data_IF_899711445685
#
_entry.id   IF_899711445685
#
_cell.length_a   1.000
_cell.length_b   1.000
_cell.length_c   1.000
_cell.angle_alpha   90.00
_cell.angle_beta   90.00
_cell.angle_gamma   90.00
#
_symmetry.space_group_name_H-M   'P 1'
#
loop_
_entity.id
_entity.type
_entity.pdbx_description
1 polymer ?
#
# COMPACT_ATOMS: atom_id res chain seq x y z
N UNK A 1 -0.05 -36.63 14.31
CA UNK A 1 1.24 -36.71 14.67
C UNK A 1 2.22 -35.12 14.88
N UNK A 2 2.62 -34.16 15.71
CA UNK A 2 3.00 -33.01 15.52
C UNK A 2 4.49 -33.60 15.94
N UNK A 3 5.70 -32.76 15.05
CA UNK A 3 7.03 -32.78 15.39
C UNK A 3 7.56 -31.51 15.56
N UNK A 4 8.31 -31.97 17.10
CA UNK A 4 8.88 -30.95 17.62
C UNK A 4 10.32 -29.88 16.76
N UNK A 5 10.08 -29.27 16.33
CA UNK A 5 11.29 -28.39 15.43
C UNK A 5 12.18 -27.84 16.49
N UNK A 6 12.01 -27.36 17.76
CA UNK A 6 12.73 -27.27 18.88
C UNK A 6 13.01 -28.45 19.64
N UNK A 7 14.32 -27.97 20.21
CA UNK A 7 15.11 -28.96 21.52
C UNK A 7 13.91 -29.14 22.62
N UNK A 8 13.26 -27.84 22.97
CA UNK A 8 12.34 -28.15 24.13
C UNK A 8 10.99 -28.62 23.41
N UNK A 9 10.62 -29.75 24.29
CA UNK A 9 9.32 -30.26 23.84
C UNK A 9 8.28 -30.57 24.94
N UNK A 10 7.35 -29.73 24.35
CA UNK A 10 6.00 -29.55 25.03
C UNK A 10 5.34 -31.96 25.46
N UNK A 11 5.01 -31.82 26.36
CA UNK A 11 4.14 -33.57 26.58
C UNK A 11 2.69 -33.13 26.03
N UNK A 12 2.55 -34.78 25.22
CA UNK A 12 1.56 -35.09 24.52
C UNK A 12 0.42 -34.36 24.82
N UNK A 13 0.14 -34.59 26.08
CA UNK A 13 -1.29 -34.29 26.45
C UNK A 13 -1.70 -32.71 26.05
N UNK A 14 -0.65 -31.57 26.60
CA UNK A 14 -0.82 -30.45 27.01
C UNK A 14 -0.10 -30.02 25.26
N UNK A 15 -0.01 -30.71 24.37
CA UNK A 15 0.10 -30.39 23.11
C UNK A 15 -1.05 -30.42 22.26
N UNK A 16 -2.17 -31.46 22.76
CA UNK A 16 -3.15 -31.93 21.77
C UNK A 16 -4.43 -31.07 22.75
N UNK A 17 -4.46 -30.28 23.39
CA UNK A 17 -5.25 -29.84 23.96
C UNK A 17 -4.70 -27.98 23.54
N UNK A 18 -3.79 -27.76 23.51
CA UNK A 18 -3.28 -26.28 23.19
C UNK A 18 -3.34 -26.47 21.80
N UNK A 19 -3.11 -27.49 20.84
CA UNK A 19 -3.52 -27.32 19.53
C UNK A 19 -5.18 -27.40 19.43
N UNK A 20 -6.15 -27.90 19.46
CA UNK A 20 -7.33 -27.88 19.75
C UNK A 20 -7.89 -26.83 19.78
N UNK A 21 -7.23 -25.66 20.76
CA UNK A 21 -7.33 -24.09 21.13
C UNK A 21 -7.04 -23.22 20.39
N UNK A 22 -5.85 -23.74 19.65
CA UNK A 22 -4.64 -22.69 18.63
C UNK A 22 -5.62 -22.06 17.84
N UNK A 23 -5.54 -20.88 17.64
CA UNK A 23 -6.29 -20.20 16.55
C UNK A 23 -5.46 -19.93 15.55
N UNK A 24 -6.57 -20.57 14.40
CA UNK A 24 -5.89 -20.92 12.85
C UNK A 24 -5.72 -19.93 12.40
N UNK A 25 -4.61 -19.24 11.39
CA UNK A 25 -4.67 -18.26 10.46
C UNK A 25 -3.96 -19.01 8.95
N UNK A 26 -4.57 -19.42 8.24
CA UNK A 26 -4.10 -20.52 6.93
C UNK A 26 -3.55 -21.52 7.71
N UNK A 27 -2.79 -21.77 7.07
CA UNK A 27 -1.63 -22.81 7.78
C UNK A 27 -0.87 -22.81 8.64
N UNK A 28 -1.07 -22.27 9.96
CA UNK A 28 -0.33 -21.63 10.77
C UNK A 28 -1.55 -21.90 11.93
N UNK A 29 -1.71 -22.39 13.08
CA UNK A 29 -2.11 -22.51 14.57
C UNK A 29 -0.71 -21.39 15.53
N UNK A 30 -1.96 -20.68 16.22
CA UNK A 30 -1.14 -19.73 17.49
C UNK A 30 -2.22 -20.30 18.99
N UNK A 31 -1.14 -21.31 19.55
CA UNK A 31 -1.68 -21.93 20.59
C UNK A 31 -1.31 -20.69 21.92
N UNK A 32 -1.76 -21.10 23.02
CA UNK A 32 -1.05 -20.65 24.33
C UNK A 32 0.57 -21.32 24.95
N UNK A 33 0.71 -22.59 24.26
CA UNK A 33 2.08 -23.14 24.75
C UNK A 33 2.72 -23.34 23.62
N UNK A 34 2.56 -23.25 22.20
CA UNK A 34 3.00 -23.57 20.89
C UNK A 34 2.38 -22.66 19.79
N UNK A 35 3.31 -22.69 18.69
CA UNK A 35 3.24 -21.92 17.44
C UNK A 35 3.16 -23.31 16.51
N UNK A 36 2.17 -23.44 15.88
CA UNK A 36 1.99 -24.78 14.82
C UNK A 36 2.51 -24.37 13.48
N UNK A 37 3.37 -24.58 12.65
CA UNK A 37 3.70 -24.41 11.19
C UNK A 37 3.56 -25.65 10.22
N UNK A 38 3.20 -24.89 8.88
CA UNK A 38 3.15 -26.30 8.15
C UNK A 38 4.07 -26.70 7.42
N UNK A 39 4.26 -28.08 6.82
CA UNK A 39 4.94 -28.71 6.34
C UNK A 39 4.68 -28.87 5.04
N UNK A 40 5.11 -27.90 4.07
CA UNK A 40 4.83 -27.81 2.26
C UNK A 40 3.79 -27.72 2.21
N UNK A 41 3.13 -29.00 2.26
CA UNK A 41 1.41 -29.14 1.87
C UNK A 41 0.49 -29.55 3.28
N UNK A 42 1.14 -29.92 4.42
CA UNK A 42 0.67 -30.13 5.42
C UNK A 42 0.69 -29.14 6.54
N UNK A 43 -0.71 -28.25 6.91
CA UNK A 43 -0.60 -27.31 7.60
C UNK A 43 -0.41 -27.95 9.13
N UNK A 44 0.35 -27.15 9.82
CA UNK A 44 0.47 -27.32 11.17
C UNK A 44 0.85 -28.98 11.99
N UNK A 45 1.82 -29.31 10.97
CA UNK A 45 2.59 -30.37 10.78
C UNK A 45 3.71 -30.57 11.84
N UNK A 46 4.21 -29.31 11.84
CA UNK A 46 5.34 -29.11 12.86
C UNK A 46 4.63 -28.16 14.07
N UNK A 47 5.82 -28.07 15.42
CA UNK A 47 5.20 -27.19 16.34
C UNK A 47 6.91 -26.35 17.08
N UNK A 48 6.49 -25.37 17.29
CA UNK A 48 7.51 -24.80 18.58
C UNK A 48 7.13 -24.23 19.68
N UNK A 49 7.83 -24.56 20.58
CA UNK A 49 6.85 -23.73 21.79
C UNK A 49 7.47 -22.25 22.25
N UNK A 50 6.22 -21.75 22.66
CA UNK A 50 6.57 -19.98 22.86
C UNK A 50 8.19 -20.02 23.22
N UNK A 51 8.09 -20.25 24.45
CA UNK A 51 9.27 -20.65 25.64
C UNK A 51 10.65 -20.49 24.45
N UNK A 52 10.72 -21.27 23.56
CA UNK A 52 11.96 -21.69 22.62
C UNK A 52 11.86 -20.43 21.30
N UNK A 53 10.75 -19.86 21.39
CA UNK A 53 10.68 -18.72 20.23
C UNK A 53 11.52 -17.10 20.22
N UNK A 54 12.35 -17.25 19.92
CA UNK A 54 13.10 -15.56 19.52
C UNK A 54 11.94 -14.60 19.20
N UNK A 55 11.68 -15.10 17.84
CA UNK A 55 11.44 -13.64 16.62
C UNK A 55 10.81 -14.42 16.13
N UNK A 56 9.65 -13.47 15.63
CA UNK A 56 8.77 -13.87 14.49
C UNK A 56 7.97 -12.89 13.22
N UNK A 57 8.58 -13.20 12.40
CA UNK A 57 8.23 -12.27 11.12
C UNK A 57 8.11 -12.30 9.95
N UNK A 58 7.32 -11.26 9.04
CA UNK A 58 7.16 -11.78 7.68
C UNK A 58 8.65 -11.44 6.61
N UNK A 59 8.90 -12.40 6.01
CA UNK A 59 9.72 -12.01 5.03
C UNK A 59 9.16 -12.10 3.67
N UNK A 60 9.49 -11.25 2.44
CA UNK A 60 8.81 -11.20 1.22
C UNK A 60 9.68 -11.73 0.22
N UNK A 61 9.52 -12.41 -0.39
CA UNK A 61 10.13 -13.04 -1.77
C UNK A 61 9.65 -13.11 -2.66
N UNK A 62 10.50 -12.87 -3.87
CA UNK A 62 9.88 -12.51 -5.38
C UNK A 62 10.33 -13.78 -5.42
N UNK A 63 9.39 -14.24 -6.22
CA UNK A 63 9.61 -15.82 -7.61
C UNK A 63 10.89 -15.70 -8.53
N UNK A 64 10.72 -16.94 -8.59
CA UNK A 64 12.30 -17.13 -9.70
C UNK A 64 11.43 -16.36 -11.05
N UNK A 65 10.39 -16.80 -11.25
CA UNK A 65 10.09 -16.19 -12.26
C UNK A 65 10.07 -14.65 -12.78
N UNK A 66 10.15 -13.66 -11.58
CA UNK A 66 10.04 -12.55 -11.47
C UNK A 66 11.34 -11.85 -11.85
N UNK A 67 12.19 -12.83 -11.39
CA UNK A 67 13.93 -12.22 -12.07
C UNK A 67 13.99 -12.17 -13.45
N UNK A 68 13.57 -13.76 -14.05
CA UNK A 68 14.34 -14.31 -15.51
C UNK A 68 13.16 -13.27 -16.56
N UNK A 69 11.92 -12.61 -15.73
CA UNK A 69 11.25 -11.55 -17.09
C UNK A 69 10.27 -12.91 -17.66
N UNK A 70 10.13 -13.77 -17.49
CA UNK A 70 9.62 -15.46 -18.12
C UNK A 70 8.41 -15.90 -17.62
N UNK A 71 8.16 -15.59 -16.30
CA UNK A 71 7.35 -15.82 -15.52
C UNK A 71 6.53 -14.84 -14.96
N UNK A 72 5.51 -15.08 -13.95
CA UNK A 72 3.92 -14.32 -13.47
C UNK A 72 5.41 -13.63 -12.40
N UNK A 73 5.19 -12.72 -12.02
CA UNK A 73 5.76 -11.75 -11.17
C UNK A 73 5.03 -12.09 -10.35
N UNK A 74 5.46 -12.65 -8.81
CA UNK A 74 4.32 -12.62 -7.69
C UNK A 74 5.53 -12.65 -6.70
N UNK A 75 4.86 -12.06 -5.55
CA UNK A 75 5.68 -11.83 -4.11
C UNK A 75 4.95 -13.40 -3.68
N UNK A 76 5.78 -13.71 -3.28
CA UNK A 76 5.63 -14.80 -1.76
C UNK A 76 5.62 -14.29 -0.40
N UNK A 77 4.94 -14.70 0.39
CA UNK A 77 4.73 -14.30 1.76
C UNK A 77 5.53 -15.07 2.86
N UNK A 78 6.03 -14.93 3.34
CA UNK A 78 6.64 -16.05 4.49
C UNK A 78 6.17 -15.65 5.74
N UNK A 79 5.44 -16.26 6.74
CA UNK A 79 5.61 -16.11 8.34
C UNK A 79 6.85 -17.18 8.81
N UNK A 80 8.38 -16.31 9.58
CA UNK A 80 9.33 -16.82 9.89
C UNK A 80 9.16 -16.56 11.14
N UNK A 81 9.89 -17.76 11.73
CA UNK A 81 9.84 -18.11 13.12
C UNK A 81 11.51 -18.54 13.32
N UNK A 82 12.10 -17.72 14.13
CA UNK A 82 13.25 -17.83 14.57
C UNK A 82 13.49 -18.48 16.25
N UNK A 83 14.00 -19.88 16.58
CA UNK A 83 14.19 -20.40 17.69
C UNK A 83 15.47 -20.68 18.02
N UNK A 84 15.73 -21.35 19.19
CA UNK A 84 16.94 -22.06 19.24
C UNK A 84 18.14 -21.75 19.27
N UNK A 85 18.57 -20.42 19.55
CA UNK A 85 19.67 -19.63 19.14
C UNK A 85 19.97 -19.53 17.56
N UNK A 86 18.78 -19.20 16.58
CA UNK A 86 18.81 -18.81 15.33
C UNK A 86 18.64 -19.56 14.36
N UNK A 87 17.94 -21.03 14.91
CA UNK A 87 17.34 -21.65 13.77
C UNK A 87 16.18 -20.92 13.08
N UNK A 88 16.16 -20.91 12.30
CA UNK A 88 14.65 -20.70 11.15
C UNK A 88 13.65 -21.20 10.81
N UNK A 89 12.54 -21.33 10.58
CA UNK A 89 11.49 -21.60 9.88
C UNK A 89 10.87 -21.12 9.47
N UNK A 90 10.46 -21.23 8.11
CA UNK A 90 9.56 -20.42 7.25
C UNK A 90 8.51 -20.73 6.67
N UNK A 91 7.42 -20.34 7.16
CA UNK A 91 6.20 -20.80 6.13
C UNK A 91 5.32 -19.89 5.40
N UNK A 92 4.98 -20.72 3.96
CA UNK A 92 4.84 -19.66 2.85
C UNK A 92 3.48 -19.84 3.20
N UNK A 93 3.15 -18.46 3.12
CA UNK A 93 1.23 -17.96 3.25
C UNK A 93 1.03 -17.52 1.74
N UNK A 94 0.10 -18.23 1.13
CA UNK A 94 -0.07 -17.50 -0.24
C UNK A 94 -0.83 -16.11 -0.23
N UNK A 95 -1.42 -15.44 1.08
CA UNK A 95 -2.01 -14.79 0.88
C UNK A 95 -1.66 -13.62 2.25
N UNK A 96 -0.89 -12.46 1.70
CA UNK A 96 -0.08 -11.75 2.16
C UNK A 96 -0.48 -10.74 3.81
N UNK A 97 -1.57 -10.81 3.65
CA UNK A 97 -2.96 -10.48 4.51
C UNK A 97 -2.48 -11.21 6.08
N UNK A 98 -2.70 -12.62 5.23
CA UNK A 98 -2.74 -13.68 6.51
C UNK A 98 -1.76 -13.61 7.72
N UNK A 99 -0.48 -13.15 7.04
CA UNK A 99 0.95 -13.12 7.85
C UNK A 99 0.40 -11.80 8.41
N UNK A 100 -0.05 -10.67 8.14
CA UNK A 100 -0.43 -9.68 8.93
C UNK A 100 -1.56 -9.89 9.91
N UNK A 101 -2.05 -10.76 9.47
CA UNK A 101 -3.01 -11.15 10.89
C UNK A 101 -2.32 -11.78 11.80
N UNK A 102 -1.63 -13.17 11.58
CA UNK A 102 -0.96 -13.93 11.98
C UNK A 102 -0.21 -12.81 13.08
N UNK A 103 0.85 -11.92 12.53
CA UNK A 103 1.73 -11.10 13.40
C UNK A 103 1.08 -10.29 14.03
N UNK A 104 -0.29 -9.67 14.07
CA UNK A 104 -0.99 -8.68 14.83
C UNK A 104 -1.51 -9.57 15.82
N UNK A 105 -1.93 -11.10 16.14
CA UNK A 105 -2.68 -11.82 17.33
C UNK A 105 -1.35 -12.29 18.06
N UNK A 106 0.04 -12.59 17.40
CA UNK A 106 1.11 -13.03 17.89
C UNK A 106 1.72 -12.06 18.90
N UNK A 107 1.72 -10.87 18.59
CA UNK A 107 1.80 -9.49 18.99
C UNK A 107 0.97 -8.68 20.49
N UNK A 108 -0.27 -9.31 19.76
CA UNK A 108 -1.13 -9.32 20.87
C UNK A 108 -1.17 -10.28 21.94
N UNK A 109 -1.06 -12.04 21.97
CA UNK A 109 -0.88 -12.84 22.55
C UNK A 109 0.86 -12.99 23.63
N UNK A 110 1.80 -12.46 22.89
CA UNK A 110 2.96 -12.78 22.95
C UNK A 110 3.63 -10.98 22.44
N UNK A 111 3.43 -9.91 23.64
CA UNK A 111 3.94 -8.69 23.40
C UNK A 111 5.46 -8.66 23.40
N UNK A 112 6.26 -9.79 24.34
CA UNK A 112 7.79 -9.85 24.01
C UNK A 112 8.70 -10.55 22.96
N UNK A 113 7.21 -11.18 22.46
CA UNK A 113 7.98 -11.91 21.11
C UNK A 113 8.55 -10.56 19.90
N UNK A 114 9.15 -10.58 19.83
CA UNK A 114 9.91 -9.65 18.75
C UNK A 114 9.37 -9.85 17.15
N UNK A 115 8.47 -8.93 16.33
CA UNK A 115 7.39 -9.41 14.83
C UNK A 115 8.49 -8.53 13.78
N UNK A 116 10.14 -8.68 14.04
CA UNK A 116 10.81 -7.76 12.94
C UNK A 116 11.90 -8.73 12.90
N UNK A 117 12.66 -8.76 12.28
CA UNK A 117 13.53 -9.20 11.64
C UNK A 117 15.28 -8.78 11.82
N UNK A 118 15.90 -8.93 12.54
CA UNK A 118 17.45 -8.23 13.66
C UNK A 118 17.92 -7.34 12.52
N UNK A 119 17.57 -7.48 10.87
CA UNK A 119 18.34 -6.61 10.07
C UNK A 119 17.23 -5.49 10.00
N UNK A 120 16.01 -5.77 9.70
CA UNK A 120 14.68 -4.49 9.82
C UNK A 120 15.20 -3.44 11.39
N UNK A 121 15.33 -4.15 12.09
CA UNK A 121 15.19 -3.77 13.50
C UNK A 121 16.46 -2.68 13.71
N UNK A 122 17.71 -2.97 13.11
CA UNK A 122 18.92 -2.29 13.04
C UNK A 122 18.81 -1.36 11.83
N UNK A 123 18.06 -1.94 10.74
CA UNK A 123 17.88 -1.03 9.45
C UNK A 123 17.05 0.50 9.76
N UNK A 124 16.08 0.19 11.16
CA UNK A 124 15.09 0.87 11.23
C UNK A 124 16.09 1.96 12.36
N UNK A 125 16.56 1.30 13.37
CA UNK A 125 17.79 2.07 14.27
C UNK A 125 18.54 2.92 13.59
N UNK A 126 18.81 2.59 12.67
CA UNK A 126 19.95 3.22 11.79
C UNK A 126 19.67 4.20 10.98
N UNK A 127 18.17 4.54 10.93
CA UNK A 127 17.14 5.38 9.91
C UNK A 127 17.13 6.40 10.75
N UNK A 128 16.40 6.09 12.35
CA UNK A 128 16.29 6.72 13.36
C UNK A 128 17.40 7.56 14.19
N UNK A 129 18.66 6.82 14.06
CA UNK A 129 20.15 7.60 14.33
C UNK A 129 20.39 8.49 12.87
N UNK A 130 19.65 8.53 12.34
CA UNK A 130 21.02 9.12 11.01
C UNK A 130 19.62 10.53 10.74
N UNK A 131 18.11 10.43 11.22
CA UNK A 131 16.82 11.52 11.30
C UNK A 131 17.42 12.10 12.28
N UNK A 132 17.60 11.88 13.21
CA UNK A 132 18.08 12.56 14.78
C UNK A 132 19.35 13.30 14.70
N UNK A 133 20.19 12.43 14.06
CA UNK A 133 21.62 13.79 13.88
C UNK A 133 21.64 14.79 12.44
N UNK A 134 20.30 14.40 11.82
CA UNK A 134 20.13 15.43 11.41
C UNK A 134 19.01 16.77 11.46
N UNK A 135 18.83 16.61 13.14
CA UNK A 135 18.16 17.86 13.52
C UNK A 135 19.21 18.59 14.13
N UNK A 136 18.44 19.99 13.62
CA UNK A 136 19.33 20.83 14.29
C UNK A 136 19.78 21.09 16.24
N UNK A 137 20.28 21.31 16.92
CA UNK A 137 20.70 20.77 18.15
C UNK A 137 20.05 22.14 18.91
N UNK A 138 19.72 23.58 18.05
CA UNK A 138 19.15 24.86 18.24
C UNK A 138 17.89 25.45 17.47
N UNK A 139 17.10 25.88 17.57
CA UNK A 139 16.34 26.44 16.66
C UNK A 139 16.62 28.16 16.72
N UNK A 140 16.19 28.87 16.17
CA UNK A 140 16.23 30.10 15.96
C UNK A 140 14.54 30.27 16.43
N UNK A 141 14.38 31.68 16.79
CA UNK A 141 12.93 32.02 17.33
C UNK A 141 11.77 32.14 16.54
N UNK A 142 12.41 32.52 14.73
CA UNK A 142 11.64 32.30 13.79
C UNK A 142 11.01 30.81 13.89
N UNK A 143 11.91 29.93 13.75
CA UNK A 143 11.53 28.49 14.02
C UNK A 143 10.88 28.04 14.56
N UNK A 144 11.01 28.22 15.67
CA UNK A 144 10.41 27.68 16.85
C UNK A 144 8.67 27.98 16.80
N UNK A 145 8.76 29.54 16.42
CA UNK A 145 7.17 30.35 16.20
C UNK A 145 6.85 29.50 14.93
N UNK A 146 7.57 29.00 13.98
CA UNK A 146 6.84 28.24 12.62
C UNK A 146 6.29 26.76 12.88
N UNK A 147 7.20 26.29 13.92
CA UNK A 147 6.61 24.82 14.52
C UNK A 147 5.47 24.94 15.53
N UNK A 148 5.56 25.92 16.58
CA UNK A 148 4.08 26.10 17.07
C UNK A 148 2.79 25.86 16.18
N UNK A 149 2.86 27.33 15.47
CA UNK A 149 1.86 27.82 14.09
C UNK A 149 1.17 26.15 13.34
N UNK A 150 2.63 25.07 13.56
CA UNK A 150 2.45 23.62 12.72
C UNK A 150 1.74 22.83 13.61
N UNK A 151 2.13 22.67 14.83
CA UNK A 151 1.67 21.81 15.61
C UNK A 151 -0.04 22.50 16.17
N UNK A 152 -0.31 23.89 16.19
CA UNK A 152 -1.66 24.70 16.19
C UNK A 152 -2.24 23.78 15.02
N UNK A 153 -2.11 23.99 13.89
CA UNK A 153 -2.37 23.25 12.56
C UNK A 153 -2.86 22.38 12.32
N UNK A 154 -1.85 21.18 12.77
CA UNK A 154 -1.83 19.69 12.95
C UNK A 154 -3.01 19.08 13.87
N UNK A 155 -3.01 19.95 14.93
CA UNK A 155 -4.37 19.43 16.10
C UNK A 155 -5.33 20.27 15.52
N UNK A 156 -5.99 20.99 14.61
CA UNK A 156 -6.67 21.59 13.61
C UNK A 156 -7.05 20.11 12.50
N UNK A 157 -6.22 20.02 12.10
CA UNK A 157 -6.61 18.15 10.95
C UNK A 157 -6.88 17.56 11.66
N UNK A 158 -6.30 16.79 13.15
CA UNK A 158 -6.51 15.85 13.42
C UNK A 158 -7.70 15.48 13.88
N UNK A 159 -8.77 16.71 14.20
CA UNK A 159 -9.94 16.58 14.52
C UNK A 159 -10.64 16.56 13.38
N UNK A 160 -10.37 16.77 12.32
CA UNK A 160 -11.13 16.48 10.86
C UNK A 160 -10.55 15.82 10.29
N UNK A 161 -9.62 14.19 11.01
CA UNK A 161 -8.96 13.33 9.91
C UNK A 161 -10.01 12.77 8.89
N UNK A 162 -11.70 12.61 9.08
CA UNK A 162 -12.18 12.21 7.91
C UNK A 162 -12.28 13.32 6.31
N UNK A 163 -12.16 14.37 6.94
CA UNK A 163 -12.01 15.23 5.78
C UNK A 163 -10.37 15.21 4.99
N UNK A 164 -9.56 15.47 6.14
CA UNK A 164 -8.17 15.14 5.43
C UNK A 164 -8.27 13.33 4.74
N UNK A 165 -9.08 12.47 5.19
CA UNK A 165 -8.63 10.96 4.31
C UNK A 165 -9.22 11.57 3.00
N UNK A 166 -11.03 11.82 2.89
CA UNK A 166 -11.36 12.18 1.74
C UNK A 166 -10.87 12.73 1.03
N UNK A 167 -10.17 13.78 0.95
CA UNK A 167 -9.87 14.76 -0.09
C UNK A 167 -8.29 14.37 -0.32
N UNK A 168 -7.78 13.54 0.28
CA UNK A 168 -6.49 12.83 -0.50
C UNK A 168 -6.72 11.46 -1.23
N UNK A 169 -8.23 11.03 -0.63
CA UNK A 169 -8.96 9.74 -1.97
C UNK A 169 -9.64 10.77 -2.83
N UNK A 170 -9.84 11.37 -3.21
CA UNK A 170 -10.36 12.29 -4.05
C UNK A 170 -9.66 13.08 -5.28
N UNK A 171 -8.38 13.35 -4.39
CA UNK A 171 -6.94 13.71 -5.26
C UNK A 171 -6.28 12.96 -5.72
N UNK A 172 -6.32 11.43 -5.57
CA UNK A 172 -6.02 10.40 -5.39
C UNK A 172 -6.73 10.23 -7.16
N UNK A 173 -8.24 9.91 -7.32
CA UNK A 173 -9.06 9.46 -8.01
C UNK A 173 -8.98 10.12 -9.06
N UNK A 174 -8.82 11.73 -8.88
CA UNK A 174 -8.94 13.29 -10.16
C UNK A 174 -7.42 12.68 -10.36
N UNK A 175 -6.43 12.43 -9.99
CA UNK A 175 -5.58 11.84 -10.82
C UNK A 175 -5.19 10.91 -11.39
N UNK A 176 -5.90 10.04 -11.19
CA UNK A 176 -6.02 8.28 -12.01
C UNK A 176 -6.95 8.95 -13.06
N UNK A 177 -7.83 9.63 -13.09
CA UNK A 177 -8.35 10.38 -14.26
C UNK A 177 -7.57 11.29 -15.08
N UNK A 178 -7.18 11.99 -15.08
CA UNK A 178 -5.67 12.89 -15.21
C UNK A 178 -5.26 11.97 -16.24
N UNK A 179 -4.37 11.25 -15.79
CA UNK A 179 -3.71 10.50 -15.91
C UNK A 179 -4.11 9.45 -16.88
N UNK A 180 -5.35 9.24 -17.54
CA UNK A 180 -5.44 8.13 -18.33
C UNK A 180 -5.41 8.89 -19.96
N UNK A 181 -4.94 7.77 -20.35
CA UNK A 181 -4.37 8.11 -21.88
C UNK A 181 -6.00 8.40 -22.78
N UNK A 182 -5.99 9.53 -23.16
CA UNK A 182 -7.12 9.79 -24.05
C UNK A 182 -7.56 8.80 -25.47
N UNK A 183 -6.11 7.68 -25.85
CA UNK A 183 -6.02 6.83 -27.17
C UNK A 183 -7.19 5.58 -26.49
N UNK A 184 -6.58 5.36 -25.31
CA UNK A 184 -7.66 4.13 -24.74
C UNK A 184 -9.14 4.56 -25.51
N UNK A 185 -10.09 5.39 -25.52
CA UNK A 185 -11.51 5.43 -25.98
C UNK A 185 -11.01 5.41 -27.34
N UNK A 186 -10.37 5.94 -27.74
CA UNK A 186 -10.03 5.47 -29.96
C UNK A 186 -9.44 4.14 -29.89
N UNK A 187 -8.81 3.42 -28.97
CA UNK A 187 -8.85 2.07 -29.22
C UNK A 187 -10.23 1.17 -29.13
N UNK A 188 -11.00 1.43 -27.76
CA UNK A 188 -11.94 0.56 -27.38
C UNK A 188 -12.83 1.12 -28.95
N UNK A 189 -12.64 2.21 -29.36
CA UNK A 189 -13.82 2.09 -30.52
C UNK A 189 -13.11 1.50 -31.58
N UNK A 190 -12.10 1.61 -31.85
CA UNK A 190 -11.94 0.20 -32.70
C UNK A 190 -12.14 -1.24 -32.77
N UNK A 191 -11.95 -1.35 -31.42
CA UNK A 191 -12.24 -3.08 -30.79
C UNK A 191 -14.02 -3.27 -31.44
N UNK A 192 -14.46 -2.21 -30.53
CA UNK A 192 -15.81 -2.49 -31.15
C UNK A 192 -16.36 -2.25 -33.15
N UNK A 193 -15.85 -1.29 -33.63
CA UNK A 193 -16.35 -1.40 -35.18
C UNK A 193 -15.17 -3.15 -35.93
N UNK A 194 -14.10 -3.27 -34.98
CA UNK A 194 -13.74 -4.28 -35.82
C UNK A 194 -14.48 -5.85 -35.61
N UNK A 195 -15.11 -5.46 -34.06
CA UNK A 195 -16.34 -6.53 -33.82
C UNK A 195 -17.36 -6.64 -34.62
N UNK A 196 -18.16 -4.96 -34.90
CA UNK A 196 -19.36 -5.05 -35.79
C UNK A 196 -18.97 -5.69 -37.01
N UNK A 197 -17.65 -5.47 -37.78
CA UNK A 197 -17.24 -5.81 -38.71
C UNK A 197 -17.35 -7.83 -38.99
N UNK A 198 -16.68 -8.00 -38.04
CA UNK A 198 -16.78 -9.55 -37.64
C UNK A 198 -18.38 -10.25 -37.60
N UNK A 199 -19.23 -9.07 -36.82
CA UNK A 199 -20.62 -9.59 -36.87
C UNK A 199 -21.00 -9.63 -38.42
N UNK A 200 -20.95 -8.86 -39.01
CA UNK A 200 -21.67 -8.59 -40.62
C UNK A 200 -20.84 -9.69 -41.25
N UNK A 201 -19.92 -9.96 -41.42
CA UNK A 201 -19.31 -10.93 -42.13
C UNK A 201 -19.67 -12.09 -41.55
N UNK A 202 -19.85 -12.34 -40.81
CA UNK A 202 -20.56 -14.15 -40.40
C UNK A 202 -21.70 -13.98 -40.69
N UNK A 203 -22.23 -13.08 -40.61
CA UNK A 203 -24.04 -13.54 -41.51
C UNK A 203 -24.16 -13.42 -42.72
N UNK A 204 -23.19 -13.27 -43.56
CA UNK A 204 -22.63 -12.95 -45.30
C UNK A 204 -22.26 -14.43 -44.96
N UNK A 205 -21.38 -14.84 -44.40
CA UNK A 205 -20.63 -16.56 -44.43
C UNK A 205 -21.69 -17.14 -44.07
N UNK A 206 -22.74 -17.10 -43.15
CA UNK A 206 -24.19 -17.37 -42.96
C UNK A 206 -24.73 -18.13 -44.11
N UNK A 207 -25.14 -17.01 -44.51
CA UNK A 207 -26.33 -16.96 -45.50
C UNK A 207 -25.22 -18.04 -46.96
N UNK A 208 -24.36 -17.64 -47.06
CA UNK A 208 -23.94 -18.33 -48.20
C UNK A 208 -23.92 -20.06 -47.45
N UNK A 209 -24.11 -20.48 -46.69
CA UNK A 209 -23.90 -21.99 -46.09
C UNK A 209 -22.69 -22.19 -45.59
N UNK A 210 -21.65 -21.54 -45.34
CA UNK A 210 -20.60 -21.54 -44.93
C UNK A 210 -20.51 -21.69 -42.91
N UNK A 211 -21.39 -22.00 -42.62
CA UNK A 211 -21.72 -21.99 -41.19
C UNK A 211 -20.25 -22.15 -40.13
N UNK A 212 -18.96 -22.98 -40.14
CA UNK A 212 -17.40 -23.15 -39.83
C UNK A 212 -16.97 -21.73 -39.60
N UNK A 213 -16.89 -20.88 -41.08
CA UNK A 213 -16.49 -19.30 -40.97
C UNK A 213 -17.33 -18.18 -40.01
N UNK A 214 -18.11 -18.43 -40.74
CA UNK A 214 -19.44 -18.04 -39.22
C UNK A 214 -19.51 -17.86 -37.90
N UNK A 215 -19.48 -19.23 -37.29
CA UNK A 215 -18.98 -19.18 -35.67
C UNK A 215 -17.98 -18.57 -35.57
N UNK A 216 -16.91 -18.78 -36.27
CA UNK A 216 -15.19 -18.39 -35.80
C UNK A 216 -15.30 -17.18 -35.49
N UNK A 217 -16.37 -16.49 -36.90
CA UNK A 217 -16.36 -14.74 -36.61
C UNK A 217 -16.85 -14.22 -35.58
N UNK A 218 -17.97 -15.10 -35.32
CA UNK A 218 -19.06 -14.75 -34.39
C UNK A 218 -18.32 -14.65 -32.78
N UNK A 219 -17.71 -15.71 -33.15
CA UNK A 219 -16.36 -15.76 -31.32
C UNK A 219 -15.79 -14.28 -31.41
N UNK A 220 -14.85 -14.09 -32.32
CA UNK A 220 -14.04 -12.97 -32.69
C UNK A 220 -15.08 -11.62 -32.16
N UNK A 221 -16.59 -11.92 -32.62
CA UNK A 221 -17.17 -10.60 -32.35
C UNK A 221 -17.43 -10.51 -30.44
N UNK A 222 -17.88 -11.48 -30.35
CA UNK A 222 -17.65 -11.54 -28.38
C UNK A 222 -16.81 -11.72 -28.05
N UNK A 223 -15.51 -11.77 -28.70
CA UNK A 223 -13.76 -11.84 -27.86
C UNK A 223 -13.88 -9.87 -28.27
N UNK A 224 -13.99 -9.19 -29.24
CA UNK A 224 -13.69 -7.76 -29.43
C UNK A 224 -14.42 -7.16 -28.66
N UNK A 225 -16.18 -7.51 -28.43
CA UNK A 225 -16.75 -7.17 -27.75
C UNK A 225 -16.79 -6.81 -26.33
N UNK A 226 -16.42 -7.35 -25.79
CA UNK A 226 -16.01 -8.22 -24.24
C UNK A 226 -14.60 -7.34 -23.99
N UNK A 227 -13.75 -7.69 -24.95
CA UNK A 227 -12.25 -6.51 -24.61
C UNK A 227 -12.87 -5.23 -25.19
N UNK A 228 -13.32 -4.62 -25.25
CA UNK A 228 -13.71 -3.19 -25.62
C UNK A 228 -14.52 -2.88 -24.84
N UNK A 229 -15.41 -3.52 -24.16
CA UNK A 229 -16.45 -3.35 -22.85
C UNK A 229 -15.31 -3.01 -21.68
N UNK A 230 -14.03 -3.76 -21.19
CA UNK A 230 -13.65 -3.44 -20.41
C UNK A 230 -12.17 -2.55 -20.64
N UNK A 231 -11.85 -2.41 -22.18
CA UNK A 231 -11.01 -1.17 -21.88
C UNK A 231 -11.63 0.25 -22.25
N UNK A 232 -12.76 0.48 -22.05
CA UNK A 232 -13.95 1.61 -22.09
C UNK A 232 -12.90 2.34 -20.81
N UNK A 233 -12.45 3.46 -21.40
CA UNK A 233 -12.12 3.98 -19.98
C UNK A 233 -13.27 5.13 -19.61
N UNK A 234 -13.39 5.57 -17.71
CA UNK A 234 -13.91 6.46 -17.18
C UNK A 234 -14.88 6.99 -18.33
N UNK A 235 -15.82 7.30 -18.91
CA UNK A 235 -16.89 8.01 -19.65
C UNK A 235 -16.79 9.39 -19.24
N UNK A 236 -17.01 10.57 -19.97
CA UNK A 236 -16.75 11.84 -19.99
C UNK A 236 -17.81 12.07 -18.62
N UNK A 237 -18.99 11.90 -18.12
CA UNK A 237 -19.58 12.24 -17.21
C UNK A 237 -19.18 11.33 -16.37
N UNK A 238 -17.56 10.60 -15.82
CA UNK A 238 -17.27 10.04 -14.84
C UNK A 238 -16.30 10.64 -14.72
N UNK A 239 -15.90 11.80 -15.61
CA UNK A 239 -14.56 12.60 -15.44
C UNK A 239 -15.01 13.83 -14.54
N UNK A 240 -16.08 14.33 -14.91
CA UNK A 240 -16.80 15.30 -14.80
C UNK A 240 -17.10 15.20 -13.22
N UNK A 241 -18.10 14.07 -12.83
CA UNK A 241 -18.42 13.47 -11.49
C UNK A 241 -17.41 13.37 -10.34
N UNK A 242 -15.79 12.89 -10.84
CA UNK A 242 -14.84 12.92 -10.23
C UNK A 242 -14.41 14.37 -9.84
N UNK A 243 -14.07 14.67 -11.05
CA UNK A 243 -13.80 16.32 -10.75
C UNK A 243 -14.56 17.31 -9.94
N UNK A 244 -15.90 17.09 -10.17
CA UNK A 244 -16.72 18.07 -9.17
C UNK A 244 -17.08 17.19 -7.71
N UNK A 245 -17.11 15.80 -7.31
CA UNK A 245 -16.34 15.71 -5.96
C UNK A 245 -15.22 15.83 -5.69
N UNK A 246 -14.01 16.23 -6.41
CA UNK A 246 -12.94 16.72 -5.33
C UNK A 246 -13.01 17.94 -5.10
N UNK A 247 -13.13 18.85 -6.19
CA UNK A 247 -13.90 20.65 -5.65
C UNK A 247 -14.99 20.36 -4.40
N UNK A 248 -15.76 19.95 -4.51
CA UNK A 248 -16.48 19.32 -3.46
C UNK A 248 -15.80 19.45 -1.81
N UNK A 249 -14.89 18.55 -2.09
CA UNK A 249 -14.21 18.27 -0.91
C UNK A 249 -12.79 19.11 -0.37
N UNK A 250 -12.62 19.82 -1.35
CA UNK A 250 -11.60 20.81 -1.34
C UNK A 250 -12.30 22.23 -0.80
N UNK A 251 -13.66 22.30 -1.11
CA UNK A 251 -14.39 23.32 -0.34
C UNK A 251 -15.22 23.23 0.94
N UNK A 252 -15.22 21.96 1.18
CA UNK A 252 -15.50 21.39 2.22
C UNK A 252 -14.28 21.74 3.40
N UNK A 253 -12.99 21.64 3.27
CA UNK A 253 -12.00 21.48 3.87
C UNK A 253 -11.66 23.03 4.05
N UNK A 254 -11.86 23.86 3.12
CA UNK A 254 -11.90 25.22 3.14
C UNK A 254 -12.98 25.80 3.87
N UNK A 255 -14.30 25.40 4.23
CA UNK A 255 -14.86 25.92 4.86
C UNK A 255 -15.22 25.56 6.51
N UNK A 256 -13.73 24.49 6.73
CA UNK A 256 -13.81 24.02 7.82
C UNK A 256 -12.42 24.63 8.56
N UNK A 257 -11.85 25.40 7.64
CA UNK A 257 -10.09 25.69 8.19
C UNK A 257 -10.26 26.88 8.60
N UNK A 258 -9.68 27.57 9.57
CA UNK A 258 -9.25 29.41 9.93
C UNK A 258 -8.95 30.10 7.99
N UNK A 259 -9.16 31.26 8.06
CA UNK A 259 -8.63 32.05 7.01
C UNK A 259 -7.02 31.98 6.88
N UNK A 260 -6.38 32.31 8.03
CA UNK A 260 -5.10 32.40 8.13
C UNK A 260 -4.45 30.73 8.48
N UNK A 261 -4.57 29.39 7.52
CA UNK A 261 -4.22 28.46 7.95
C UNK A 261 -3.22 28.00 7.45
N UNK A 262 -1.86 28.04 7.85
CA UNK A 262 -0.59 28.19 6.64
C UNK A 262 -0.09 27.38 5.37
N UNK A 263 -1.40 26.47 5.16
CA UNK A 263 -0.91 26.00 3.64
C UNK A 263 -2.72 25.87 2.82
N UNK A 264 -2.86 25.79 1.65
CA UNK A 264 -4.06 25.83 1.00
C UNK A 264 -4.66 24.94 1.35
N UNK A 265 -6.02 24.99 1.39
CA UNK A 265 -7.06 23.48 1.58
C UNK A 265 -7.17 22.67 0.99
N UNK A 266 -6.63 22.48 -0.34
CA UNK A 266 -6.34 21.74 -1.11
C UNK A 266 -5.28 20.82 -0.81
N UNK A 267 -4.20 21.21 -0.03
CA UNK A 267 -3.12 20.63 0.59
C UNK A 267 -3.38 20.00 1.82
N UNK A 268 -4.48 20.63 2.49
CA UNK A 268 -4.64 20.74 3.92
C UNK A 268 -4.55 19.07 4.70
N UNK A 269 -3.38 18.26 4.78
CA UNK A 269 -3.02 17.33 5.27
C UNK A 269 -2.00 16.97 6.21
N UNK A 270 -2.30 15.99 7.18
CA UNK A 270 -1.37 16.19 8.50
C UNK A 270 0.21 15.96 7.50
N UNK A 271 0.30 15.22 6.95
CA UNK A 271 1.57 14.92 6.27
C UNK A 271 1.90 15.76 5.90
N UNK A 272 1.58 16.61 4.96
CA UNK A 272 2.15 18.21 4.73
C UNK A 272 2.96 18.93 6.05
N UNK A 273 2.31 18.96 6.95
CA UNK A 273 2.89 19.96 8.64
C UNK A 273 3.90 18.60 8.65
N UNK A 274 3.69 17.58 9.11
CA UNK A 274 4.68 16.62 9.48
C UNK A 274 6.17 16.78 8.51
N UNK A 275 6.21 17.08 7.34
CA UNK A 275 6.80 17.24 6.13
C UNK A 275 8.12 18.16 6.19
N UNK A 276 6.97 19.86 6.45
CA UNK A 276 6.83 21.09 6.10
C UNK A 276 8.11 21.30 8.33
N UNK A 277 7.27 20.45 9.53
CA UNK A 277 7.90 20.64 10.81
C UNK A 277 9.12 19.87 10.17
N UNK A 278 9.63 18.87 9.61
CA UNK A 278 10.73 18.23 9.60
C UNK A 278 12.11 18.81 8.89
N UNK A 279 11.56 19.35 8.03
CA UNK A 279 12.25 20.98 7.06
C UNK A 279 12.69 21.59 7.92
N UNK A 280 12.21 22.77 8.70
CA UNK A 280 12.12 23.43 9.81
C UNK A 280 13.11 22.69 11.16
N UNK A 281 13.01 21.12 11.55
CA UNK A 281 13.83 20.95 12.11
C UNK A 281 15.32 20.75 11.74
N UNK A 282 15.36 20.04 10.89
CA UNK A 282 16.62 19.69 10.05
C UNK A 282 17.33 21.31 9.66
N UNK A 283 17.09 22.02 9.77
CA UNK A 283 17.31 23.77 9.23
C UNK A 283 17.18 23.97 8.13
N UNK A 284 16.79 23.50 7.34
CA UNK A 284 16.33 23.24 5.50
C UNK A 284 15.41 25.07 5.26
N UNK A 285 14.77 25.12 6.29
CA UNK A 285 13.67 26.27 6.05
C UNK A 285 13.75 27.08 7.74
N UNK A 286 13.38 28.03 7.44
CA UNK A 286 13.26 28.56 9.18
C UNK A 286 12.08 29.29 8.89
N UNK A 287 11.03 29.57 8.02
CA UNK A 287 9.61 30.02 7.85
C UNK A 287 8.32 29.24 7.48
N UNK A 288 7.34 29.23 7.85
CA UNK A 288 6.44 28.60 7.35
C UNK A 288 6.20 28.57 5.68
N UNK A 289 6.24 29.92 5.01
CA UNK A 289 6.53 29.96 3.52
C UNK A 289 8.02 29.20 2.86
N UNK A 290 9.13 29.32 3.49
CA UNK A 290 9.99 29.03 2.96
C UNK A 290 9.99 27.48 3.12
N UNK A 291 9.40 26.73 4.29
CA UNK A 291 8.95 25.27 4.50
C UNK A 291 8.33 24.74 3.04
N UNK A 292 7.02 25.39 3.00
CA UNK A 292 6.40 24.92 2.24
C UNK A 292 6.74 24.84 0.82
N UNK A 293 7.39 25.88 0.24
CA UNK A 293 8.04 25.95 -0.79
C UNK A 293 9.27 25.13 -1.45
N UNK A 294 9.90 24.93 -0.16
CA UNK A 294 10.63 23.75 0.03
C UNK A 294 10.09 22.00 -0.12
N UNK A 295 9.08 22.23 0.62
CA UNK A 295 8.17 20.99 0.29
C UNK A 295 7.44 20.41 -0.92
N UNK A 296 7.06 21.66 -1.64
CA UNK A 296 6.82 21.28 -2.94
C UNK A 296 7.81 21.28 -4.13
N UNK A 297 9.10 22.09 -3.65
CA UNK A 297 10.02 21.55 -4.62
C UNK A 297 10.70 19.96 -4.17
N UNK A 298 10.88 19.14 -3.45
CA UNK A 298 10.94 18.11 -2.85
C UNK A 298 10.02 17.36 -3.90
N UNK A 299 8.58 17.73 -3.46
CA UNK A 299 7.78 17.12 -4.19
C UNK A 299 7.67 16.59 -5.57
N UNK A 300 8.47 17.86 -6.34
CA UNK A 300 8.68 17.68 -7.79
C UNK A 300 9.63 16.60 -8.03
N UNK A 301 10.95 16.72 -7.40
CA UNK A 301 12.04 16.43 -7.51
C UNK A 301 11.97 14.40 -7.02
N UNK A 302 10.93 14.51 -6.29
CA UNK A 302 10.49 12.91 -5.76
C UNK A 302 10.27 12.22 -6.88
N UNK A 303 10.77 11.51 -7.70
CA UNK A 303 10.26 10.61 -8.96
C UNK A 303 10.68 8.85 -8.53
N UNK A 304 10.04 8.30 -9.66
CA UNK A 304 10.35 6.77 -9.32
C UNK A 304 11.50 6.35 -9.51
N UNK A 305 12.49 6.72 -10.30
CA UNK A 305 14.11 6.35 -9.98
C UNK A 305 14.78 6.63 -8.72
N UNK A 306 13.73 7.70 -7.98
CA UNK A 306 14.84 7.98 -6.63
C UNK A 306 13.96 6.68 -5.35
N UNK A 307 14.94 6.07 -4.82
CA UNK A 307 15.27 4.88 -3.64
C UNK A 307 15.03 6.72 -2.02
N UNK A 308 13.67 5.98 -1.45
CA UNK A 308 13.46 6.85 -0.50
C UNK A 308 13.38 5.48 0.52
N UNK A 309 12.93 6.02 1.64
CA UNK A 309 12.49 5.11 2.70
C UNK A 309 11.28 4.77 3.37
N UNK A 310 11.14 3.71 3.85
CA UNK A 310 9.65 3.68 4.10
C UNK A 310 8.36 4.68 4.30
N UNK A 311 8.81 5.50 5.19
CA UNK A 311 8.07 6.33 6.40
C UNK A 311 7.89 7.51 5.11
N UNK A 312 8.72 7.91 4.09
CA UNK A 312 8.87 9.18 3.33
C UNK A 312 8.37 8.43 1.83
N UNK A 313 7.92 7.04 1.62
CA UNK A 313 7.02 6.42 0.60
C UNK A 313 5.70 6.71 0.80
N UNK A 314 5.38 6.20 2.50
CA UNK A 314 4.00 6.23 2.58
C UNK A 314 3.23 7.83 2.74
N UNK A 315 4.41 8.85 2.83
CA UNK A 315 3.93 9.92 2.83
C UNK A 315 3.36 10.36 1.60
N UNK A 316 4.88 10.22 0.47
CA UNK A 316 4.39 10.13 -0.79
C UNK A 316 3.06 9.76 -1.23
N UNK A 317 2.88 8.83 -1.20
CA UNK A 317 1.62 7.84 -1.79
C UNK A 317 0.01 8.64 -1.56
N UNK A 318 -0.24 9.02 -0.19
CA UNK A 318 -0.81 9.71 0.51
C UNK A 318 -0.83 11.58 -0.17
N UNK A 319 0.12 12.13 0.11
CA UNK A 319 0.07 14.01 -0.65
C UNK A 319 0.23 14.34 -1.89
N UNK A 320 1.13 13.50 -2.31
CA UNK A 320 2.07 13.31 -3.92
C UNK A 320 0.39 13.86 -5.09
N UNK A 321 -0.58 12.56 -5.23
CA UNK A 321 -1.43 13.37 -6.03
C UNK A 321 -2.21 14.04 -5.39
N UNK A 322 -1.97 14.65 -4.21
CA UNK A 322 -2.78 16.01 -4.22
C UNK A 322 -2.00 17.35 -5.02
N UNK A 323 -0.87 16.99 -4.64
CA UNK A 323 -0.32 18.14 -5.12
C UNK A 323 -0.09 18.26 -7.66
N UNK A 324 -0.28 16.94 -7.58
CA UNK A 324 0.24 16.62 -9.44
C UNK A 324 -1.65 16.81 -9.82
N UNK A 325 -2.66 16.74 -9.09
CA UNK A 325 -4.35 17.21 -9.14
C UNK A 325 -4.43 18.42 -9.57
N UNK A 326 -3.72 19.49 -9.06
CA UNK A 326 -3.27 21.01 -9.10
C UNK A 326 -1.75 21.59 -10.03
N UNK A 327 -0.92 20.35 -10.34
CA UNK A 327 0.08 21.19 -10.87
C UNK A 327 0.73 21.89 -9.83
N UNK A 328 1.03 21.60 -8.60
CA UNK A 328 1.62 22.51 -7.30
C UNK A 328 1.65 23.74 -7.71
N UNK A 329 -0.25 24.29 -8.11
CA UNK A 329 -0.68 25.57 -7.77
C UNK A 329 -1.73 26.07 -6.66
N UNK A 330 -1.15 27.32 -6.03
CA UNK A 330 -1.96 27.38 -4.82
C UNK A 330 -3.56 27.95 -4.80
N UNK A 331 -3.42 28.43 -5.61
CA UNK A 331 -4.68 28.64 -6.60
C UNK A 331 -5.84 27.75 -7.26
#
# INVERSE_FOLDING_TARGET
MNFPLSEKKLDKEILKEDKREAKHIGPVGIGEKALYLNSFYIDRMYYIPIEAIERVYKRVAMSKGGFSGKGIFASLSYLVVEYDGGKEKACLIRKEWRVDEALSEIRKRFPHLPTMSKRAEEGLRREEEEEKAKLLPKLSEEAEKAISEIEEADSLLREREELCKNLAVRAKQERMVQSTNPYYGHFALLLFFGGLLCLLSAGIFYKNGDQSHAIVLFGFFLMLFLVGFRVRPTGRQNKEEVEREYEESIQKMKDSLPEDFPIPARYAHPVCLLWMKQNILEGKAETLASSYELLKKELKELDSTKQVSQKVYDWLIVIKPMFLAHGYRDE
#
